data_IF_670116418660
#
_entry.id   IF_670116418660
#
_cell.length_a   1.000
_cell.length_b   1.000
_cell.length_c   1.000
_cell.angle_alpha   90.00
_cell.angle_beta   90.00
_cell.angle_gamma   90.00
#
_symmetry.space_group_name_H-M   'P 1'
#
loop_
_entity.id
_entity.type
_entity.pdbx_description
1 polymer ?
#
# COMPACT_ATOMS: atom_id res chain seq x y z
N UNK A 1 16.60 -2.48 4.20
CA UNK A 1 15.28 -2.51 2.22
C UNK A 1 15.31 -0.81 2.38
N UNK A 2 16.19 -0.50 0.86
CA UNK A 2 16.50 0.97 0.36
C UNK A 2 15.11 1.51 0.39
N UNK A 3 14.85 2.95 0.13
CA UNK A 3 13.27 3.51 0.29
C UNK A 3 13.06 3.65 -1.01
N UNK A 4 12.30 3.52 -1.62
CA UNK A 4 12.16 3.31 -3.01
C UNK A 4 10.65 4.48 -2.89
N UNK A 5 11.20 6.15 -3.62
CA UNK A 5 10.59 7.30 -3.89
C UNK A 5 9.41 7.08 -5.10
N UNK A 6 8.34 7.44 -4.83
CA UNK A 6 7.26 7.27 -5.98
C UNK A 6 7.67 7.85 -7.19
N UNK A 7 8.88 8.70 -7.66
CA UNK A 7 9.23 9.04 -8.76
C UNK A 7 10.69 7.91 -9.85
N UNK A 8 10.57 7.28 -8.74
CA UNK A 8 12.08 6.14 -9.21
C UNK A 8 11.49 4.61 -9.23
N UNK A 9 9.81 4.73 -8.50
CA UNK A 9 9.18 3.48 -8.84
C UNK A 9 8.94 3.02 -9.58
N UNK A 10 9.20 1.92 -10.59
CA UNK A 10 8.94 1.37 -11.51
C UNK A 10 8.21 -0.16 -11.48
N UNK A 11 7.67 -0.80 -12.68
CA UNK A 11 6.96 -1.53 -12.78
C UNK A 11 7.23 -2.89 -12.07
N UNK A 12 8.37 -3.30 -12.08
CA UNK A 12 9.59 -4.53 -11.89
C UNK A 12 9.65 -4.31 -10.46
N UNK A 13 9.52 -3.04 -9.49
CA UNK A 13 9.79 -3.35 -8.43
C UNK A 13 8.59 -3.88 -7.76
N UNK A 14 7.20 -3.74 -8.19
CA UNK A 14 6.03 -4.04 -7.75
C UNK A 14 5.90 -5.63 -7.55
N UNK A 15 5.47 -6.09 -6.11
CA UNK A 15 5.42 -7.90 -6.29
C UNK A 15 4.04 -7.95 -7.39
N UNK A 16 4.21 -9.57 -7.86
CA UNK A 16 3.09 -10.03 -8.42
C UNK A 16 1.54 -9.76 -7.43
N UNK A 17 0.93 -9.94 -8.33
CA UNK A 17 -0.55 -9.63 -7.70
C UNK A 17 -1.19 -11.03 -6.94
N UNK A 18 0.05 -11.93 -6.61
CA UNK A 18 -0.23 -13.27 -6.14
C UNK A 18 0.63 -13.19 -5.15
N UNK A 19 1.80 -12.72 -5.35
CA UNK A 19 2.94 -12.39 -3.94
C UNK A 19 1.95 -12.81 -2.88
N UNK A 20 3.08 -13.46 -2.36
CA UNK A 20 2.66 -13.75 -0.97
C UNK A 20 3.16 -12.40 0.42
N UNK A 21 2.34 -12.56 1.51
CA UNK A 21 2.77 -11.15 2.53
C UNK A 21 4.21 -11.21 2.96
N UNK A 22 5.04 -12.33 3.05
CA UNK A 22 6.75 -11.99 2.81
C UNK A 22 6.94 -11.28 1.59
N UNK A 23 6.53 -11.18 0.89
CA UNK A 23 6.95 -10.10 -0.73
C UNK A 23 6.99 -9.07 -0.55
N UNK A 24 5.54 -8.91 -0.07
CA UNK A 24 4.84 -7.74 0.13
C UNK A 24 4.82 -6.98 0.87
N UNK A 25 5.35 -7.03 1.99
CA UNK A 25 5.59 -6.34 3.42
C UNK A 25 7.44 -5.90 3.09
N UNK A 26 8.09 -6.23 2.86
CA UNK A 26 9.66 -5.37 2.47
C UNK A 26 9.07 -4.16 1.00
N UNK A 27 8.36 -4.45 0.33
CA UNK A 27 7.83 -3.67 -1.18
C UNK A 27 7.21 -2.76 -0.10
N UNK A 28 5.72 -2.83 0.68
CA UNK A 28 5.38 -1.49 1.54
C UNK A 28 6.56 -0.59 2.37
N UNK A 29 7.32 -1.21 3.08
CA UNK A 29 8.34 -0.85 3.87
C UNK A 29 9.46 0.19 2.69
N UNK A 30 9.43 -0.01 1.43
CA UNK A 30 10.12 0.62 0.93
C UNK A 30 9.67 2.47 0.27
N UNK A 31 8.32 2.71 1.62
CA UNK A 31 7.64 3.49 1.61
C UNK A 31 7.73 4.23 2.79
N UNK A 32 7.72 5.39 3.07
CA UNK A 32 6.85 5.78 4.78
C UNK A 32 6.22 6.59 4.99
N UNK A 33 5.03 6.62 5.33
CA UNK A 33 3.57 7.19 5.14
C UNK A 33 3.87 8.07 6.11
N UNK A 34 4.28 7.37 7.33
CA UNK A 34 4.42 8.90 8.24
C UNK A 34 5.50 9.68 8.26
N UNK A 35 6.56 9.26 7.53
CA UNK A 35 7.48 10.65 6.85
C UNK A 35 6.95 11.92 5.89
N UNK A 36 6.16 10.74 5.12
CA UNK A 36 5.59 11.66 3.76
C UNK A 36 4.53 12.72 4.55
N UNK A 37 3.72 11.94 5.48
CA UNK A 37 2.55 12.94 5.97
C UNK A 37 3.00 13.61 6.84
N UNK A 38 3.94 13.65 7.60
CA UNK A 38 4.41 14.04 8.60
C UNK A 38 4.11 14.13 10.03
N UNK A 39 2.58 12.97 9.81
CA UNK A 39 1.59 12.57 11.20
C UNK A 39 1.23 11.38 11.07
N UNK A 40 1.04 10.74 12.05
CA UNK A 40 0.46 9.43 12.21
C UNK A 40 -0.98 9.53 11.95
N UNK A 41 -1.94 10.76 12.28
CA UNK A 41 -2.90 10.88 12.33
C UNK A 41 -3.62 11.34 10.66
N UNK A 42 -2.66 11.65 9.93
CA UNK A 42 -3.00 11.76 8.64
C UNK A 42 -2.93 10.85 7.69
N UNK A 43 -1.72 10.13 8.27
CA UNK A 43 -1.48 8.40 7.64
C UNK A 43 -2.57 7.23 7.91
N UNK A 44 -3.07 7.92 9.04
CA UNK A 44 -4.18 7.04 9.46
C UNK A 44 -5.44 7.10 8.50
N UNK A 45 -5.33 8.43 8.44
CA UNK A 45 -6.88 8.88 8.00
C UNK A 45 -6.93 8.25 6.17
N UNK A 46 -5.65 8.18 5.45
CA UNK A 46 -5.69 8.08 4.57
C UNK A 46 -5.87 6.58 4.00
N UNK A 47 -5.29 6.14 5.16
CA UNK A 47 -5.31 4.31 5.42
C UNK A 47 -6.90 4.24 5.14
N UNK A 48 -7.48 4.92 6.09
CA UNK A 48 -9.25 4.30 6.83
C UNK A 48 -9.85 4.81 5.58
N UNK A 49 -9.47 5.41 4.85
CA UNK A 49 -10.36 5.72 3.17
C UNK A 49 -10.30 4.86 2.86
N UNK A 50 -9.03 4.51 2.13
CA UNK A 50 -8.54 2.77 1.35
C UNK A 50 -9.21 1.80 1.63
N UNK A 51 -9.43 1.27 3.14
CA UNK A 51 -10.27 0.22 3.59
C UNK A 51 -11.59 0.65 3.50
N UNK A 52 -12.53 1.80 3.16
CA UNK A 52 -13.74 2.14 3.26
C UNK A 52 -14.02 1.82 1.76
N UNK A 53 -13.06 2.60 0.70
CA UNK A 53 -13.09 2.21 -0.61
C UNK A 53 -13.26 0.72 -1.19
N UNK A 54 -12.38 0.01 -0.47
CA UNK A 54 -12.37 -1.52 -0.98
C UNK A 54 -13.79 -2.26 0.33
N UNK A 55 -14.20 -1.88 1.21
CA UNK A 55 -15.19 -3.08 1.70
C UNK A 55 -16.40 -2.29 1.13
N UNK A 56 -16.81 -0.94 0.53
CA UNK A 56 -17.72 -0.58 -0.36
C UNK A 56 -17.53 -0.89 -1.80
N UNK A 57 -17.02 -1.84 -2.29
CA UNK A 57 -16.42 -2.78 -3.44
C UNK A 57 -16.24 -1.72 -4.37
N UNK A 58 -16.02 0.18 -3.85
CA UNK A 58 -15.39 0.43 -5.01
C UNK A 58 -13.89 0.36 -5.46
N UNK A 59 -13.48 1.10 -6.75
CA UNK A 59 -12.88 0.62 -7.10
C UNK A 59 -11.23 1.70 -6.04
N UNK A 60 -10.43 1.21 -6.28
CA UNK A 60 -9.11 1.66 -5.57
C UNK A 60 -8.64 2.71 -6.79
N UNK A 61 -8.72 4.07 -6.75
CA UNK A 61 -8.60 4.52 -7.68
C UNK A 61 -7.93 6.19 -6.99
N UNK A 62 -7.28 5.93 -5.75
CA UNK A 62 -6.78 6.54 -5.27
C UNK A 62 -4.97 7.24 -5.36
N UNK A 63 -4.55 8.26 -5.51
CA UNK A 63 -3.09 8.68 -5.35
C UNK A 63 -2.48 7.39 -5.53
N UNK A 64 -1.11 7.20 -6.58
CA UNK A 64 0.40 6.37 -6.04
C UNK A 64 0.62 6.66 -4.58
N UNK A 65 0.55 7.61 -4.30
CA UNK A 65 0.71 8.29 -2.76
C UNK A 65 -0.14 7.31 -1.98
N UNK A 66 -1.45 7.77 -1.87
CA UNK A 66 -2.07 7.57 -0.75
C UNK A 66 -2.41 5.89 -0.89
N UNK A 67 -2.08 4.74 -1.79
CA UNK A 67 -2.36 3.96 -1.69
C UNK A 67 -1.25 3.32 -1.62
N UNK A 68 0.16 3.64 -1.58
CA UNK A 68 1.47 3.18 -0.92
C UNK A 68 1.47 3.66 0.60
N UNK A 69 0.49 4.49 0.79
CA UNK A 69 0.21 4.43 2.36
C UNK A 69 -0.46 3.81 3.01
N UNK A 70 -1.71 3.37 2.26
CA UNK A 70 -2.26 2.48 2.87
C UNK A 70 -1.81 1.29 2.51
N UNK A 71 -0.75 0.78 1.95
CA UNK A 71 -0.14 -0.48 1.98
C UNK A 71 1.05 -0.62 3.41
N UNK A 72 1.63 0.04 3.39
CA UNK A 72 2.22 0.55 4.48
C UNK A 72 1.73 0.99 5.50
N UNK A 73 0.91 1.34 5.87
CA UNK A 73 -0.57 0.99 7.06
C UNK A 73 -1.07 -0.56 7.40
N UNK A 74 -0.82 -1.33 6.79
CA UNK A 74 -1.47 -2.75 6.37
C UNK A 74 -0.25 -3.01 7.49
N UNK A 75 1.07 -3.15 7.43
CA UNK A 75 2.31 -3.60 7.62
C UNK A 75 2.39 -3.01 9.28
N UNK A 76 1.78 -1.90 9.45
CA UNK A 76 2.13 -1.33 10.82
C UNK A 76 1.09 -2.07 11.50
N UNK A 77 -0.70 -2.34 10.98
CA UNK A 77 -1.51 -3.35 11.30
C UNK A 77 -0.98 -4.27 11.81
N UNK A 78 -0.28 -5.34 10.94
CA UNK A 78 -0.51 -6.40 11.19
C UNK A 78 0.99 -6.59 12.19
N UNK A 79 1.43 -5.90 12.08
CA UNK A 79 2.51 -6.34 13.32
C UNK A 79 1.99 -5.67 14.44
N UNK A 80 1.46 -4.58 14.67
CA UNK A 80 0.74 -4.48 15.49
C UNK A 80 0.08 -5.57 16.32
N UNK A 81 -0.91 -6.09 15.54
CA UNK A 81 -1.63 -7.59 15.83
C UNK A 81 -0.54 -9.01 15.75
N UNK A 82 0.85 -8.71 16.31
CA UNK A 82 1.44 -9.95 15.87
C UNK A 82 0.90 -10.95 15.05
N UNK A 83 0.20 -10.72 14.16
CA UNK A 83 -0.17 -11.65 13.00
C UNK A 83 0.17 -11.18 11.92
N UNK A 84 -0.11 -12.31 10.91
CA UNK A 84 -0.41 -12.43 9.48
C UNK A 84 -1.63 -12.27 8.78
N UNK A 85 -1.34 -11.37 7.78
CA UNK A 85 -2.97 -10.55 6.96
C UNK A 85 -4.12 -11.85 6.84
N UNK A 86 -5.48 -11.84 7.32
CA UNK A 86 -6.34 -13.13 6.89
C UNK A 86 -6.38 -13.38 5.62
N UNK A 87 -7.15 -14.30 5.33
CA UNK A 87 -7.17 -14.27 3.56
C UNK A 87 -7.71 -12.53 3.33
N UNK A 88 -8.98 -12.36 3.60
CA UNK A 88 -9.87 -11.13 3.83
C UNK A 88 -8.85 -9.77 3.69
N UNK A 89 -7.78 -10.07 4.64
CA UNK A 89 -6.88 -9.00 4.41
C UNK A 89 -5.55 -9.32 3.41
N UNK A 90 -5.23 -10.54 3.16
CA UNK A 90 -4.44 -10.53 1.82
C UNK A 90 -5.45 -9.88 0.57
N UNK A 91 -6.53 -10.21 0.59
CA UNK A 91 -7.66 -9.57 -0.51
C UNK A 91 -7.32 -7.88 -1.00
N UNK A 92 -7.21 -7.81 0.26
CA UNK A 92 -6.98 -5.93 0.30
C UNK A 92 -5.94 -6.02 -0.08
N UNK A 93 -4.27 -6.45 0.59
CA UNK A 93 -3.14 -6.43 0.16
C UNK A 93 -3.23 -6.38 -1.20
N UNK A 94 -3.98 -6.91 -2.05
CA UNK A 94 -3.34 -7.85 -3.51
C UNK A 94 -4.07 -6.35 -4.08
N UNK A 95 -5.55 -6.13 -3.94
CA UNK A 95 -5.70 -5.20 -4.46
C UNK A 95 -5.35 -3.92 -4.71
N UNK A 96 -4.39 -3.39 -3.49
CA UNK A 96 -3.64 -2.23 -3.22
C UNK A 96 -2.03 -2.27 -4.25
N UNK A 97 -2.35 -3.53 -3.93
CA UNK A 97 -1.02 -4.19 -5.08
C UNK A 97 -0.74 -3.74 -6.24
N UNK A 98 -2.16 -4.27 -6.78
CA UNK A 98 -2.63 -4.01 -8.37
C UNK A 98 -2.96 -2.56 -8.67
N UNK A 99 -3.76 -1.95 -7.65
CA UNK A 99 -3.82 -0.30 -8.02
C UNK A 99 -2.72 0.32 -7.73
N UNK A 100 -1.75 -0.18 -7.06
CA UNK A 100 -0.23 0.88 -7.05
C UNK A 100 0.04 0.47 -8.58
N UNK A 101 0.15 -1.05 -9.23
CA UNK A 101 0.88 -1.27 -10.67
C UNK A 101 0.15 -0.44 -11.90
N UNK A 102 -1.30 -0.37 -12.19
CA UNK A 102 -2.19 0.73 -12.47
C UNK A 102 -1.86 1.83 -12.56
N UNK A 103 -1.81 2.94 -11.41
CA UNK A 103 -0.75 4.09 -11.12
C UNK A 103 0.60 4.42 -12.07
N UNK A 104 1.20 3.45 -11.56
CA UNK A 104 2.87 2.90 -11.88
C UNK A 104 2.79 2.96 -13.57
N UNK A 105 1.78 2.06 -14.07
CA UNK A 105 2.02 2.10 -15.56
C UNK A 105 1.24 3.07 -16.19
N UNK A 106 0.35 3.87 -15.39
CA UNK A 106 -0.45 5.42 -16.59
C UNK A 106 0.81 6.65 -15.91
N UNK A 107 2.01 6.43 -15.08
CA UNK A 107 2.61 7.17 -15.01
C UNK A 107 2.60 8.36 -14.16
N UNK A 108 1.76 8.14 -13.17
CA UNK A 108 1.49 8.75 -12.24
C UNK A 108 3.16 9.36 -11.26
N UNK A 109 3.31 10.53 -11.40
CA UNK A 109 4.24 11.11 -10.64
C UNK A 109 3.81 11.96 -9.37
N UNK A 110 3.81 11.64 -7.93
CA UNK A 110 3.84 12.51 -7.24
C UNK A 110 4.50 13.13 -6.60
#
# INVERSE_FOLDING_TARGET
>A
MDKIPNSQLIEGDIPSHRASWKKIQPFALTFNGYHHWGSFKRCREVAEEGVKLYRGKKALNQSLTDLRTCLFFEVRRWKHYEKNPTKKGMDYVHGLVEAIRVRVAAKEIA
#
